data_IF_757871716520
#
_entry.id   IF_757871716520
#
_cell.length_a   1.000
_cell.length_b   1.000
_cell.length_c   1.000
_cell.angle_alpha   90.00
_cell.angle_beta   90.00
_cell.angle_gamma   90.00
#
_symmetry.space_group_name_H-M   'P 1'
#
loop_
_entity.id
_entity.type
_entity.pdbx_description
1 polymer ?
#
# COMPACT_ATOMS: atom_id res chain seq x y z
N UNK A 1 -72.27 -36.16 12.30
CA UNK A 1 -72.12 -37.27 10.73
C UNK A 1 -71.15 -38.25 11.23
N UNK A 2 -71.29 -38.74 10.45
CA UNK A 2 -69.96 -40.36 10.37
C UNK A 2 -68.45 -40.07 10.88
N UNK A 3 -68.25 -40.39 11.78
CA UNK A 3 -67.97 -42.19 11.81
C UNK A 3 -66.64 -43.03 11.62
N UNK A 4 -65.65 -42.99 12.18
CA UNK A 4 -64.64 -44.80 12.13
C UNK A 4 -63.45 -44.15 12.93
N UNK A 5 -62.90 -44.98 13.60
CA UNK A 5 -62.90 -46.49 13.65
C UNK A 5 -61.95 -47.42 14.32
N UNK A 6 -61.85 -47.96 15.83
CA UNK A 6 -60.74 -48.74 16.77
C UNK A 6 -59.22 -48.51 16.27
N UNK A 7 -58.52 -49.29 16.98
CA UNK A 7 -58.29 -50.23 17.49
C UNK A 7 -57.42 -50.32 19.09
N UNK A 8 -57.47 -51.18 19.73
CA UNK A 8 -56.49 -51.28 20.94
C UNK A 8 -55.06 -52.04 20.65
N UNK A 9 -54.15 -51.64 21.53
CA UNK A 9 -53.22 -52.61 22.21
C UNK A 9 -52.45 -51.88 23.25
N UNK A 10 -51.86 -53.28 24.12
CA UNK A 10 -51.73 -52.83 25.76
C UNK A 10 -50.25 -53.93 26.17
N UNK A 11 -49.24 -53.88 25.84
CA UNK A 11 -48.20 -54.70 26.78
C UNK A 11 -47.45 -54.24 27.59
N UNK A 12 -47.51 -54.99 29.12
CA UNK A 12 -46.10 -54.51 29.61
C UNK A 12 -45.66 -55.83 28.93
N UNK A 13 -43.83 -55.49 29.41
CA UNK A 13 -43.05 -55.86 30.62
C UNK A 13 -41.53 -55.60 30.42
N UNK A 14 -41.11 -55.57 31.71
CA UNK A 14 -39.65 -55.89 31.93
C UNK A 14 -38.27 -55.18 31.33
N UNK A 15 -37.72 -54.55 32.07
CA UNK A 15 -36.38 -53.18 31.95
C UNK A 15 -35.33 -54.20 32.15
N UNK A 16 -34.03 -53.54 31.69
CA UNK A 16 -32.91 -53.95 31.76
C UNK A 16 -31.91 -52.88 32.11
N UNK A 17 -31.60 -52.43 33.49
CA UNK A 17 -30.41 -51.46 33.59
C UNK A 17 -29.33 -51.97 32.84
N UNK A 18 -28.91 -51.26 32.54
CA UNK A 18 -27.69 -51.15 32.13
C UNK A 18 -26.54 -50.44 32.16
N UNK A 19 -25.96 -50.12 33.28
CA UNK A 19 -24.57 -49.48 33.46
C UNK A 19 -23.58 -49.63 32.23
N UNK A 20 -23.60 -48.96 31.58
CA UNK A 20 -22.35 -48.40 30.86
C UNK A 20 -21.35 -47.46 30.85
N UNK A 21 -19.85 -47.79 31.33
CA UNK A 21 -19.17 -46.85 31.50
C UNK A 21 -18.62 -45.58 31.42
N UNK A 22 -18.11 -44.53 32.21
CA UNK A 22 -17.54 -43.53 31.79
C UNK A 22 -16.28 -43.69 31.46
N UNK A 23 -16.31 -43.69 29.89
CA UNK A 23 -14.77 -43.86 29.20
C UNK A 23 -14.63 -42.56 29.23
N UNK A 24 -13.43 -42.16 30.54
CA UNK A 24 -12.33 -40.97 30.29
C UNK A 24 -11.49 -41.18 29.20
N UNK A 25 -11.91 -41.27 28.37
CA UNK A 25 -10.55 -40.89 27.32
C UNK A 25 -10.40 -39.37 26.85
N UNK A 26 -9.56 -38.71 27.31
CA UNK A 26 -8.69 -37.74 27.14
C UNK A 26 -8.39 -37.69 25.77
N UNK A 27 -9.25 -36.87 24.70
CA UNK A 27 -9.33 -36.49 23.39
C UNK A 27 -8.13 -35.29 23.74
N UNK A 28 -6.33 -36.02 22.72
CA UNK A 28 -5.22 -35.05 23.32
C UNK A 28 -5.46 -34.32 22.44
N UNK A 29 -4.13 -33.30 22.41
CA UNK A 29 -4.08 -32.50 21.07
C UNK A 29 -3.66 -32.68 19.58
N UNK A 30 -3.63 -33.94 19.21
CA UNK A 30 -3.24 -34.17 17.84
C UNK A 30 -4.30 -34.42 17.09
N UNK A 31 -5.28 -34.10 17.23
CA UNK A 31 -5.86 -34.32 15.82
C UNK A 31 -6.62 -32.35 15.82
N UNK A 32 -6.24 -31.42 16.08
CA UNK A 32 -6.20 -29.97 15.86
C UNK A 32 -5.37 -29.59 15.44
N UNK A 33 -4.13 -30.11 15.52
CA UNK A 33 -2.85 -29.48 15.40
C UNK A 33 -2.94 -30.61 13.17
N UNK A 34 -3.88 -30.94 13.04
CA UNK A 34 -4.17 -31.81 11.73
C UNK A 34 -4.42 -30.63 10.90
N UNK A 35 -5.59 -30.18 11.25
CA UNK A 35 -6.96 -29.64 10.58
C UNK A 35 -5.84 -28.12 10.25
N UNK A 36 -5.12 -27.57 11.42
CA UNK A 36 -4.49 -26.49 11.03
C UNK A 36 -3.30 -26.57 9.77
N UNK A 37 -2.68 -27.56 9.93
CA UNK A 37 -1.50 -28.00 9.20
C UNK A 37 -2.00 -28.04 7.29
N UNK A 38 -3.29 -28.18 7.65
CA UNK A 38 -3.76 -28.28 6.07
C UNK A 38 -3.99 -27.09 5.75
N UNK A 39 -4.85 -26.40 6.81
CA UNK A 39 -4.65 -24.57 6.19
C UNK A 39 -3.54 -24.20 6.14
N UNK A 40 -2.61 -24.58 6.60
CA UNK A 40 -1.20 -23.86 5.86
C UNK A 40 -0.86 -24.27 5.16
N UNK A 41 -0.88 -25.99 4.44
CA UNK A 41 -0.36 -26.00 3.27
C UNK A 41 -1.51 -25.42 2.13
N UNK A 42 -2.62 -24.84 2.39
CA UNK A 42 -3.67 -24.29 1.26
C UNK A 42 -3.29 -23.10 1.07
N UNK A 43 -2.92 -22.20 2.47
CA UNK A 43 -2.02 -20.80 2.12
C UNK A 43 -0.73 -20.96 1.42
N UNK A 44 -0.04 -21.93 2.17
CA UNK A 44 1.40 -22.10 1.32
C UNK A 44 1.18 -23.19 -0.18
N UNK A 45 -0.03 -23.14 -0.68
CA UNK A 45 -0.39 -23.94 -2.07
C UNK A 45 -0.59 -22.40 -2.69
N UNK A 46 -1.55 -21.41 -2.08
CA UNK A 46 -1.97 -20.27 -2.68
C UNK A 46 -0.87 -19.03 -2.80
N UNK A 47 0.42 -19.19 -2.06
CA UNK A 47 1.33 -18.37 -2.39
C UNK A 47 2.28 -18.92 -3.33
N UNK A 48 2.16 -20.26 -3.64
CA UNK A 48 2.85 -21.19 -4.61
C UNK A 48 1.81 -20.81 -6.40
N UNK A 49 0.72 -20.60 -6.42
CA UNK A 49 -0.29 -20.40 -6.93
C UNK A 49 -0.09 -19.02 -7.38
N UNK A 50 0.19 -18.02 -6.63
CA UNK A 50 0.40 -16.40 -6.51
C UNK A 50 1.48 -16.51 -7.32
N UNK A 51 2.57 -17.25 -6.69
CA UNK A 51 3.67 -17.27 -8.09
C UNK A 51 3.81 -17.38 -9.31
N UNK A 52 3.32 -18.93 -10.01
CA UNK A 52 3.14 -19.25 -11.23
C UNK A 52 2.19 -17.88 -11.77
N UNK A 53 1.21 -17.46 -11.08
CA UNK A 53 0.20 -16.97 -12.40
C UNK A 53 1.16 -15.16 -12.12
N UNK A 54 1.85 -14.92 -11.39
CA UNK A 54 2.92 -14.01 -11.47
C UNK A 54 4.00 -14.31 -12.68
N UNK A 55 4.33 -15.26 -12.80
CA UNK A 55 5.17 -15.78 -13.51
C UNK A 55 4.72 -16.35 -15.23
N UNK A 56 3.64 -16.30 -15.19
CA UNK A 56 2.20 -16.58 -16.18
C UNK A 56 2.11 -15.38 -16.75
N UNK A 57 1.74 -14.00 -16.02
CA UNK A 57 2.06 -12.48 -16.65
C UNK A 57 3.19 -12.16 -16.98
N UNK A 58 4.53 -12.83 -16.00
CA UNK A 58 5.57 -12.17 -16.56
C UNK A 58 6.27 -12.61 -18.15
N UNK A 59 5.67 -13.85 -18.43
CA UNK A 59 6.37 -14.00 -19.86
C UNK A 59 5.29 -13.43 -20.99
N UNK A 60 6.05 -12.35 -21.58
CA UNK A 60 5.39 -12.49 -22.96
C UNK A 60 5.32 -13.22 -23.62
N UNK A 61 4.12 -13.45 -24.16
CA UNK A 61 3.51 -14.40 -25.57
C UNK A 61 4.61 -14.70 -26.48
N UNK A 62 5.90 -15.17 -26.12
CA UNK A 62 7.08 -15.79 -26.86
C UNK A 62 6.33 -16.91 -27.30
N UNK A 63 6.59 -16.10 -29.00
CA UNK A 63 5.91 -17.21 -29.70
C UNK A 63 6.36 -18.31 -30.15
N UNK A 64 5.84 -19.95 -29.63
CA UNK A 64 6.05 -20.77 -29.88
C UNK A 64 6.79 -21.75 -30.55
N UNK A 65 7.94 -20.98 -31.76
CA UNK A 65 8.46 -21.41 -32.56
C UNK A 65 10.14 -21.36 -31.86
N UNK A 66 10.35 -23.18 -31.44
CA UNK A 66 11.46 -23.43 -32.24
C UNK A 66 12.88 -23.05 -31.40
N UNK A 67 12.72 -23.72 -29.89
CA UNK A 67 13.43 -23.24 -28.71
C UNK A 67 13.79 -24.80 -28.17
N UNK A 68 13.96 -26.29 -28.92
CA UNK A 68 15.01 -27.25 -28.61
C UNK A 68 16.49 -27.01 -27.88
N UNK A 69 16.50 -26.43 -26.61
CA UNK A 69 17.27 -26.02 -26.18
C UNK A 69 17.54 -26.54 -24.66
N UNK A 70 18.29 -27.22 -24.30
CA UNK A 70 18.65 -28.14 -23.11
C UNK A 70 19.93 -27.18 -21.70
N UNK A 71 19.81 -26.25 -22.44
CA UNK A 71 20.38 -24.56 -21.37
C UNK A 71 19.20 -24.36 -20.58
N UNK A 72 19.40 -24.58 -19.05
CA UNK A 72 18.99 -23.88 -18.18
C UNK A 72 19.11 -22.05 -18.82
N UNK A 73 17.73 -21.40 -18.83
CA UNK A 73 17.77 -20.53 -18.97
C UNK A 73 18.50 -19.65 -17.73
N UNK A 74 19.37 -18.47 -18.37
CA UNK A 74 20.19 -17.72 -17.37
C UNK A 74 19.08 -16.72 -16.90
N UNK A 75 18.66 -16.52 -16.06
CA UNK A 75 17.64 -15.69 -15.50
C UNK A 75 18.33 -14.23 -15.59
N UNK A 76 17.48 -13.87 -16.57
CA UNK A 76 17.66 -11.93 -17.46
C UNK A 76 17.08 -11.16 -15.88
N UNK A 77 17.62 -9.87 -16.02
CA UNK A 77 16.76 -8.80 -15.13
C UNK A 77 15.82 -8.34 -16.07
N UNK A 78 14.42 -8.72 -15.42
CA UNK A 78 13.30 -8.57 -16.06
C UNK A 78 12.78 -6.72 -15.66
N UNK A 79 12.04 -6.41 -16.60
CA UNK A 79 11.71 -4.77 -16.25
C UNK A 79 10.63 -4.96 -15.13
N UNK A 80 10.78 -3.78 -14.03
CA UNK A 80 10.02 -3.45 -12.92
C UNK A 80 8.20 -3.64 -13.37
N UNK A 81 7.50 -4.24 -12.86
CA UNK A 81 5.74 -4.26 -12.68
C UNK A 81 5.04 -3.84 -11.87
N UNK A 82 4.22 -2.81 -12.53
CA UNK A 82 3.12 -2.48 -11.37
C UNK A 82 2.37 -3.67 -10.62
N UNK A 83 2.21 -3.98 -9.45
CA UNK A 83 0.98 -4.72 -9.17
C UNK A 83 -0.71 -4.57 -9.43
N UNK A 84 -0.83 -5.50 -9.94
CA UNK A 84 -2.07 -5.24 -10.31
C UNK A 84 -3.13 -5.46 -9.33
N UNK A 85 -2.46 -6.85 -8.35
CA UNK A 85 -4.12 -6.92 -7.47
C UNK A 85 -3.63 -6.42 -5.91
N UNK A 86 -3.16 -4.99 -6.36
CA UNK A 86 -2.60 -4.26 -5.10
C UNK A 86 -4.31 -3.64 -4.52
N UNK A 87 -4.33 -2.74 -3.55
CA UNK A 87 -5.93 -2.47 -2.88
C UNK A 87 -5.71 -1.16 -2.75
N UNK A 88 -4.84 -0.41 -3.06
CA UNK A 88 -5.13 1.04 -3.09
C UNK A 88 -3.54 1.41 -4.13
N UNK A 89 -3.85 3.26 -4.10
CA UNK A 89 -2.16 3.82 -5.00
C UNK A 89 -1.25 3.30 -4.65
N UNK A 90 -0.40 3.08 -5.75
CA UNK A 90 1.09 2.69 -4.97
C UNK A 90 2.39 3.93 -4.28
N UNK A 91 1.64 5.01 -4.69
CA UNK A 91 1.93 6.41 -4.58
C UNK A 91 2.06 6.60 -2.36
N UNK A 92 1.06 5.82 -1.93
CA UNK A 92 0.32 5.90 -1.01
C UNK A 92 1.75 5.76 0.57
N UNK A 93 1.98 4.51 0.39
CA UNK A 93 3.09 3.75 1.57
C UNK A 93 4.11 3.21 0.70
N UNK A 94 4.88 2.90 1.20
CA UNK A 94 6.26 2.74 1.13
C UNK A 94 7.07 1.61 2.09
N UNK A 95 7.75 1.06 2.04
CA UNK A 95 9.14 0.47 3.29
C UNK A 95 9.62 1.46 3.68
N UNK A 96 10.09 1.64 4.85
CA UNK A 96 9.61 1.25 5.99
C UNK A 96 8.01 1.28 6.34
N UNK A 97 7.08 0.00 6.83
CA UNK A 97 6.00 0.70 7.28
C UNK A 97 5.99 1.29 8.39
N UNK A 98 4.51 1.80 8.80
CA UNK A 98 4.60 3.34 9.94
C UNK A 98 4.02 2.46 11.53
N UNK A 99 4.92 2.71 12.27
CA UNK A 99 4.33 2.11 13.36
C UNK A 99 3.44 3.42 14.19
N UNK A 100 2.33 2.85 14.60
CA UNK A 100 1.20 3.78 15.45
C UNK A 100 2.24 4.07 17.00
N UNK A 101 3.06 4.73 17.34
CA UNK A 101 3.18 5.10 18.89
C UNK A 101 2.48 5.32 20.00
N UNK A 102 1.27 5.67 19.05
CA UNK A 102 0.09 5.52 19.81
C UNK A 102 -1.65 6.07 19.35
N UNK A 103 -2.55 5.68 20.15
CA UNK A 103 -3.85 6.59 19.15
C UNK A 103 -4.30 7.32 18.30
N UNK A 104 -3.49 8.26 18.86
CA UNK A 104 -3.27 9.72 18.39
C UNK A 104 -2.31 9.99 17.49
N UNK A 105 -1.72 9.14 17.16
CA UNK A 105 -0.94 9.69 15.95
C UNK A 105 -0.85 9.17 14.19
N UNK A 106 -2.30 8.21 14.89
CA UNK A 106 -3.07 8.25 13.12
C UNK A 106 -3.63 8.71 12.98
N UNK A 107 -3.94 10.02 12.25
CA UNK A 107 -4.63 11.11 11.76
C UNK A 107 -5.96 10.35 11.25
N UNK A 108 -7.18 9.84 12.12
CA UNK A 108 -7.90 9.33 11.43
C UNK A 108 -8.76 8.06 13.01
N UNK A 109 -9.68 6.86 12.31
CA UNK A 109 -10.19 6.21 12.87
C UNK A 109 -9.27 5.03 13.39
N UNK A 110 -9.39 4.45 14.45
CA UNK A 110 -8.55 2.91 14.74
C UNK A 110 -9.19 2.36 15.59
N UNK A 111 -9.67 0.91 14.94
CA UNK A 111 -10.43 -0.32 15.56
C UNK A 111 -9.02 -1.09 16.16
N UNK A 112 -9.34 -0.97 17.77
CA UNK A 112 -8.27 -2.16 18.40
C UNK A 112 -9.09 -3.23 19.10
N UNK A 113 -8.02 -4.22 19.38
CA UNK A 113 -8.44 -5.58 19.97
C UNK A 113 -7.64 -6.06 20.29
N UNK A 114 -7.73 -6.67 21.92
CA UNK A 114 -6.75 -7.73 21.92
C UNK A 114 -7.27 -9.08 21.40
N UNK A 115 -6.23 -9.88 21.27
CA UNK A 115 -6.03 -11.04 20.89
C UNK A 115 -5.42 -12.19 21.93
N UNK A 116 -5.57 -13.50 21.89
CA UNK A 116 -5.30 -14.20 22.45
C UNK A 116 -4.26 -15.22 21.45
N UNK A 117 -2.97 -15.08 21.29
CA UNK A 117 -2.02 -15.44 20.38
C UNK A 117 -1.44 -16.87 20.98
N UNK A 118 -1.36 -18.07 20.11
CA UNK A 118 -0.45 -18.84 20.52
C UNK A 118 0.67 -18.74 21.00
N UNK A 119 1.34 -19.24 21.90
CA UNK A 119 3.03 -18.70 22.23
C UNK A 119 3.54 -19.80 22.40
N UNK A 120 5.31 -19.84 21.77
CA UNK A 120 6.13 -20.69 21.87
C UNK A 120 7.21 -20.27 23.07
N UNK A 121 7.61 -21.39 24.07
CA UNK A 121 8.30 -20.79 24.79
C UNK A 121 9.38 -21.89 24.21
N UNK A 122 10.52 -21.40 24.35
CA UNK A 122 11.80 -22.45 23.79
C UNK A 122 12.72 -22.63 24.74
N UNK A 123 12.57 -22.01 26.21
CA UNK A 123 13.06 -22.95 27.45
C UNK A 123 12.73 -24.81 27.71
N UNK A 124 11.51 -24.90 27.61
CA UNK A 124 10.55 -25.91 28.13
C UNK A 124 9.73 -26.63 26.91
N UNK A 125 10.28 -25.92 25.55
CA UNK A 125 9.48 -26.05 24.42
C UNK A 125 8.13 -26.57 24.42
N UNK A 126 7.48 -26.13 24.72
CA UNK A 126 5.74 -25.87 25.56
C UNK A 126 5.13 -24.63 24.46
N UNK A 127 3.63 -24.82 24.39
CA UNK A 127 2.69 -23.98 23.87
C UNK A 127 1.93 -23.37 24.71
N UNK A 128 2.16 -22.23 25.09
CA UNK A 128 1.44 -21.21 25.75
C UNK A 128 0.31 -20.17 25.37
N UNK A 129 -0.02 -19.58 25.99
CA UNK A 129 -0.43 -18.04 25.21
C UNK A 129 -0.05 -16.41 25.63
N UNK A 130 -0.14 -15.65 24.36
CA UNK A 130 0.27 -14.30 24.57
C UNK A 130 -0.74 -13.47 24.23
N UNK A 131 -1.14 -12.37 25.03
CA UNK A 131 -2.07 -11.18 24.39
C UNK A 131 -1.51 -10.23 23.64
N UNK A 132 -2.11 -9.88 22.41
CA UNK A 132 -1.36 -9.16 21.78
C UNK A 132 -2.43 -8.35 21.03
N UNK A 133 -2.20 -7.05 20.91
CA UNK A 133 -3.02 -5.64 20.90
C UNK A 133 -2.88 -5.46 19.47
N UNK A 134 -4.18 -5.68 18.78
CA UNK A 134 -3.65 -5.41 17.43
C UNK A 134 -4.57 -3.92 17.00
N UNK A 135 -4.23 -3.54 16.07
CA UNK A 135 -4.88 -1.86 15.90
C UNK A 135 -5.16 -2.16 14.10
N UNK A 136 -6.30 -2.30 13.98
CA UNK A 136 -6.37 -1.91 12.63
C UNK A 136 -6.89 -0.69 11.97
N UNK A 137 -6.19 0.58 10.74
CA UNK A 137 -6.42 1.79 10.45
C UNK A 137 -5.96 2.01 8.91
N UNK A 138 -6.24 2.83 8.54
CA UNK A 138 -6.12 3.21 7.15
C UNK A 138 -5.33 4.45 7.09
N UNK A 139 -4.60 4.84 6.24
CA UNK A 139 -4.16 6.14 6.01
C UNK A 139 -4.85 6.77 4.31
N UNK A 140 -4.68 7.92 4.25
CA UNK A 140 -6.01 8.04 3.17
C UNK A 140 -4.41 8.23 2.00
N UNK A 141 -5.07 8.25 0.88
CA UNK A 141 -4.73 7.85 -0.64
C UNK A 141 -4.79 8.96 -1.57
N UNK A 142 -4.15 8.89 -2.76
CA UNK A 142 -5.06 9.64 -3.63
C UNK A 142 -5.99 9.38 -3.81
N UNK A 143 -6.97 10.09 -5.28
CA UNK A 143 -8.11 9.49 -5.63
C UNK A 143 -9.25 9.67 -4.57
N UNK A 144 -9.33 9.74 -2.71
CA UNK A 144 -9.95 9.59 -1.97
C UNK A 144 -10.03 7.91 -1.68
N UNK A 145 -9.41 7.38 -2.27
CA UNK A 145 -8.79 5.87 -1.53
C UNK A 145 -8.02 5.86 -0.11
N UNK A 146 -7.93 4.40 0.47
CA UNK A 146 -7.03 4.13 1.92
C UNK A 146 -6.32 3.10 1.45
N UNK A 147 -5.54 2.96 1.86
CA UNK A 147 -4.35 1.44 3.08
C UNK A 147 -4.75 1.48 3.72
N UNK A 148 -5.17 -0.16 4.18
CA UNK A 148 -5.04 -0.35 5.54
C UNK A 148 -4.35 -1.29 5.94
N UNK A 149 -4.15 -1.08 7.15
CA UNK A 149 -2.90 -1.30 8.13
C UNK A 149 -3.15 -2.52 9.00
N UNK A 150 -2.75 -3.11 9.33
CA UNK A 150 -2.61 -3.99 11.09
C UNK A 150 -1.89 -3.64 11.23
N UNK A 151 -1.25 -3.31 12.50
CA UNK A 151 -0.16 -3.05 13.65
C UNK A 151 -0.53 -4.15 15.03
N UNK A 152 0.53 -5.42 14.63
CA UNK A 152 0.58 -5.71 16.44
C UNK A 152 1.38 -6.09 16.92
N UNK A 153 0.90 -5.29 18.29
CA UNK A 153 1.47 -5.10 19.31
C UNK A 153 1.88 -5.78 20.52
N UNK A 154 2.67 -6.27 20.65
CA UNK A 154 3.01 -7.19 22.14
C UNK A 154 3.30 -6.35 23.22
N UNK A 155 2.96 -7.03 24.68
CA UNK A 155 3.16 -6.77 25.28
C UNK A 155 4.78 -5.98 25.72
N UNK A 156 4.53 -5.08 25.93
CA UNK A 156 5.84 -4.29 26.30
C UNK A 156 7.28 -5.35 27.52
N UNK A 157 7.02 -6.03 28.00
CA UNK A 157 7.75 -6.96 29.19
C UNK A 157 8.47 -8.24 28.24
N UNK A 158 7.56 -8.60 26.74
CA UNK A 158 7.93 -9.77 26.36
C UNK A 158 8.49 -9.06 24.63
N UNK A 159 8.43 -7.50 24.70
CA UNK A 159 9.05 -7.33 22.89
C UNK A 159 10.30 -7.37 22.92
N UNK A 160 11.06 -8.15 21.76
CA UNK A 160 11.95 -8.50 21.38
C UNK A 160 12.60 -9.90 22.23
N UNK A 161 11.38 -10.69 23.07
CA UNK A 161 11.69 -11.87 23.40
C UNK A 161 11.81 -13.06 22.53
N UNK A 162 13.32 -13.64 22.41
CA UNK A 162 13.29 -14.82 21.03
C UNK A 162 13.26 -16.29 22.04
N UNK A 163 13.18 -15.87 23.06
CA UNK A 163 12.91 -17.39 23.97
C UNK A 163 11.58 -17.63 24.62
N UNK A 164 10.50 -16.24 24.52
CA UNK A 164 9.04 -16.55 24.42
C UNK A 164 8.41 -15.86 23.62
N UNK A 165 7.89 -16.44 22.58
CA UNK A 165 7.08 -15.10 21.39
C UNK A 165 5.59 -15.86 21.03
N UNK A 166 4.83 -14.68 20.91
CA UNK A 166 3.00 -15.68 19.91
C UNK A 166 3.68 -15.58 18.46
N UNK A 167 3.23 -16.80 18.33
CA UNK A 167 3.24 -17.34 16.55
C UNK A 167 1.91 -16.54 15.73
N UNK A 168 2.63 -16.20 14.71
CA UNK A 168 1.55 -15.46 13.90
C UNK A 168 0.70 -16.44 13.47
N UNK A 169 -0.79 -15.65 13.54
CA UNK A 169 -2.59 -16.39 13.35
C UNK A 169 -2.57 -16.35 11.65
N UNK A 170 -3.31 -17.11 11.02
CA UNK A 170 -4.09 -17.07 10.03
C UNK A 170 -4.96 -15.53 10.18
N UNK A 171 -5.27 -14.95 8.90
CA UNK A 171 -6.26 -14.14 8.94
C UNK A 171 -7.13 -14.39 7.97
N UNK A 172 -8.48 -13.92 8.10
CA UNK A 172 -9.64 -14.06 6.77
C UNK A 172 -10.68 -12.99 7.12
N UNK A 173 -10.87 -12.76 5.63
CA UNK A 173 -11.99 -11.36 5.45
C UNK A 173 -13.27 -11.47 5.69
N UNK A 174 -14.30 -10.87 5.46
CA UNK A 174 -15.47 -11.36 5.45
C UNK A 174 -16.44 -9.91 4.70
N UNK A 175 -16.51 -9.56 3.19
CA UNK A 175 -17.16 -8.70 2.54
C UNK A 175 -17.60 -8.76 1.40
N UNK A 176 -19.25 -7.79 1.58
CA UNK A 176 -20.25 -8.59 0.71
C UNK A 176 -20.74 -10.33 0.42
N UNK A 177 -20.86 -10.60 -0.33
CA UNK A 177 -20.89 -12.12 -0.51
C UNK A 177 -19.52 -13.07 -0.24
N UNK A 178 -18.42 -12.34 -0.03
CA UNK A 178 -17.51 -13.33 -0.14
C UNK A 178 -17.13 -13.97 1.57
N UNK A 179 -17.32 -14.45 1.86
CA UNK A 179 -17.38 -15.18 3.41
C UNK A 179 -16.18 -16.19 3.96
N UNK A 180 -14.88 -15.43 4.82
CA UNK A 180 -14.01 -16.47 5.86
C UNK A 180 -13.00 -16.52 4.68
N UNK A 181 -12.76 -15.65 3.77
CA UNK A 181 -11.80 -15.88 2.55
C UNK A 181 -10.28 -15.43 2.74
N UNK A 182 -9.18 -16.12 2.43
CA UNK A 182 -7.78 -15.05 3.06
C UNK A 182 -7.55 -13.80 2.37
N UNK A 183 -6.92 -13.27 3.14
CA UNK A 183 -6.34 -11.86 2.66
C UNK A 183 -4.70 -12.14 2.95
N UNK A 184 -4.20 -11.28 2.39
CA UNK A 184 -2.83 -11.28 2.49
C UNK A 184 -2.26 -9.99 3.11
N UNK A 185 -1.64 -10.72 4.16
CA UNK A 185 -0.84 -9.90 5.38
C UNK A 185 0.47 -9.46 5.31
N UNK A 186 0.73 -8.51 4.90
CA UNK A 186 2.28 -8.27 4.23
C UNK A 186 3.09 -7.36 5.05
N UNK A 187 4.55 -7.50 5.35
CA UNK A 187 5.41 -6.15 5.77
C UNK A 187 6.15 -5.38 4.38
N UNK A 188 5.72 -6.14 3.26
CA UNK A 188 6.02 -4.89 2.24
C UNK A 188 4.84 -4.54 1.42
N UNK A 189 4.79 -3.37 0.80
CA UNK A 189 3.87 -2.54 0.23
C UNK A 189 3.84 -2.47 -0.62
N UNK A 190 2.85 -2.72 -2.24
CA UNK A 190 3.35 -2.94 -3.28
C UNK A 190 3.80 -4.11 -3.70
N UNK A 191 4.11 -4.85 -3.27
CA UNK A 191 4.45 -6.48 -3.68
C UNK A 191 3.59 -7.19 -4.24
N UNK A 192 3.54 -8.31 -4.24
CA UNK A 192 2.98 -9.31 -4.52
C UNK A 192 3.37 -10.92 -4.33
N UNK A 193 4.55 -11.27 -3.93
CA UNK A 193 5.41 -11.66 -3.19
C UNK A 193 5.70 -12.22 -2.13
N UNK A 194 5.41 -11.25 -0.90
CA UNK A 194 5.75 -11.61 0.45
C UNK A 194 4.27 -11.68 0.90
N UNK A 195 4.28 -12.71 2.36
CA UNK A 195 2.97 -12.64 3.26
C UNK A 195 3.83 -13.38 4.44
N UNK A 196 2.99 -12.50 5.09
CA UNK A 196 3.34 -13.34 7.07
C UNK A 196 2.47 -14.89 6.77
N UNK A 197 2.97 -15.76 7.25
CA UNK A 197 3.16 -17.06 6.71
C UNK A 197 2.40 -17.38 8.65
N UNK A 198 1.79 -18.00 8.75
CA UNK A 198 1.21 -18.61 9.81
C UNK A 198 2.30 -19.50 10.95
N UNK A 199 2.17 -19.42 11.85
CA UNK A 199 3.26 -19.62 13.09
C UNK A 199 4.68 -18.92 12.61
N UNK A 200 4.84 -18.12 11.74
CA UNK A 200 6.29 -17.43 12.15
C UNK A 200 6.36 -16.69 13.56
N UNK A 201 7.46 -16.73 14.19
CA UNK A 201 7.88 -16.04 15.50
C UNK A 201 7.04 -14.41 15.01
N UNK A 202 6.90 -14.22 15.85
CA UNK A 202 6.41 -12.44 16.26
C UNK A 202 6.91 -11.97 17.38
N UNK A 203 8.41 -11.84 17.46
CA UNK A 203 9.59 -11.20 18.01
C UNK A 203 9.11 -9.81 18.56
N UNK A 204 9.11 -9.32 17.24
CA UNK A 204 8.99 -7.46 18.09
C UNK A 204 7.47 -7.09 17.12
N UNK A 205 6.77 -5.89 17.65
CA UNK A 205 5.89 -5.74 17.38
C UNK A 205 5.73 -5.16 15.97
N UNK A 206 5.07 -4.91 15.01
CA UNK A 206 4.81 -5.08 13.53
C UNK A 206 3.97 -4.24 12.99
N UNK A 207 3.70 -3.38 12.51
CA UNK A 207 3.21 -3.02 10.94
C UNK A 207 3.25 -3.88 10.07
N UNK A 208 1.61 -4.27 9.24
CA UNK A 208 1.60 -5.10 8.03
C UNK A 208 0.54 -4.41 7.57
N UNK A 209 0.79 -4.32 6.34
CA UNK A 209 -0.37 -4.28 5.09
C UNK A 209 -1.31 -5.11 4.36
N UNK A 210 -2.71 -4.52 5.19
CA UNK A 210 -3.77 -5.63 4.12
C UNK A 210 -3.66 -5.41 2.34
N UNK A 211 -3.76 -6.74 2.25
CA UNK A 211 -3.84 -6.77 0.27
C UNK A 211 -4.46 -8.34 -0.10
N UNK A 212 -4.95 -7.88 -1.66
CA UNK A 212 -5.29 -9.16 -2.18
C UNK A 212 -4.15 -10.27 -2.57
N UNK A 213 -4.72 -11.63 -2.54
CA UNK A 213 -3.49 -12.47 -3.45
C UNK A 213 -3.86 -12.26 -4.86
N UNK A 214 -2.64 -12.56 -5.39
CA UNK A 214 -2.42 -12.58 -6.99
C UNK A 214 -2.84 -13.68 -7.50
N UNK A 215 -4.59 -14.22 -7.20
CA UNK A 215 -4.70 -15.42 -7.08
C UNK A 215 -5.94 -16.01 -7.71
N UNK A 216 -6.70 -16.53 -8.94
CA UNK A 216 -8.30 -17.09 -9.14
C UNK A 216 -8.36 -18.11 -8.35
N UNK A 217 -7.87 -18.47 -7.15
CA UNK A 217 -8.15 -19.42 -6.26
C UNK A 217 -9.78 -19.10 -5.47
N UNK A 218 -10.54 -20.14 -5.10
CA UNK A 218 -12.06 -20.04 -4.65
C UNK A 218 -11.51 -19.74 -3.23
N UNK A 219 -10.48 -20.15 -2.47
CA UNK A 219 -10.13 -19.77 -0.91
C UNK A 219 -9.87 -18.50 -0.70
N UNK A 220 -9.56 -17.50 -2.05
CA UNK A 220 -9.46 -15.80 -2.11
C UNK A 220 -10.52 -14.87 -2.71
N UNK A 221 -10.63 -13.61 -2.64
CA UNK A 221 -11.07 -12.90 -3.75
C UNK A 221 -10.22 -11.39 -3.06
N UNK A 222 -11.38 -10.45 -4.50
CA UNK A 222 -10.90 -9.18 -4.63
C UNK A 222 -11.51 -8.23 -3.19
N UNK A 223 -10.69 -7.67 -2.57
CA UNK A 223 -11.16 -6.70 -1.65
C UNK A 223 -10.93 -5.41 -1.70
N UNK A 224 -12.08 -4.77 -1.86
CA UNK A 224 -11.68 -2.86 -1.18
C UNK A 224 -11.87 -2.74 -0.27
N UNK A 225 -10.31 -2.30 0.39
CA UNK A 225 -10.83 -1.88 1.70
C UNK A 225 -11.38 -0.51 2.45
N UNK A 226 -11.80 -0.09 1.42
CA UNK A 226 -12.23 1.11 1.74
C UNK A 226 -14.24 1.17 1.68
N UNK A 227 -14.56 -0.13 1.68
CA UNK A 227 -15.71 -0.91 1.79
C UNK A 227 -15.46 -1.19 3.42
N UNK A 228 -17.39 -1.52 3.95
CA UNK A 228 -17.06 -2.39 4.98
C UNK A 228 -16.77 -3.57 5.03
N UNK A 229 -16.10 -4.10 6.25
CA UNK A 229 -15.23 -5.32 6.57
C UNK A 229 -15.45 -6.12 7.56
N UNK A 230 -14.85 -7.59 7.69
CA UNK A 230 -14.80 -8.49 9.08
C UNK A 230 -13.42 -8.44 8.84
N UNK A 231 -12.35 -8.64 10.07
CA UNK A 231 -11.53 -9.49 9.75
C UNK A 231 -10.98 -10.30 10.90
N UNK A 232 -11.30 -11.85 10.61
CA UNK A 232 -10.98 -12.83 11.93
C UNK A 232 -9.77 -13.34 11.97
N UNK A 233 -9.11 -13.72 12.96
CA UNK A 233 -8.00 -14.65 13.30
C UNK A 233 -8.55 -15.95 13.22
N UNK A 234 -7.54 -16.47 12.39
CA UNK A 234 -7.60 -18.11 12.81
C UNK A 234 -6.24 -18.58 13.74
N UNK A 235 -6.31 -19.93 14.87
CA UNK A 235 -5.23 -20.18 15.43
C UNK A 235 -5.42 -21.63 15.13
N UNK A 236 -4.05 -22.51 16.16
CA UNK A 236 -3.79 -23.48 16.15
C UNK A 236 -4.96 -24.73 16.28
N UNK A 237 -5.81 -24.52 17.25
CA UNK A 237 -6.87 -24.79 18.01
C UNK A 237 -8.25 -24.71 17.25
N UNK A 238 -8.42 -23.95 15.54
CA UNK A 238 -9.19 -23.62 15.06
C UNK A 238 -10.14 -22.64 16.08
N UNK A 239 -9.72 -22.36 17.15
CA UNK A 239 -10.51 -21.52 17.20
C UNK A 239 -10.77 -19.86 16.57
N UNK A 240 -11.52 -18.93 16.25
CA UNK A 240 -11.77 -17.71 15.83
C UNK A 240 -12.12 -16.56 16.65
N UNK A 241 -11.20 -15.32 16.17
CA UNK A 241 -11.26 -14.16 17.28
C UNK A 241 -11.76 -13.44 15.77
N UNK A 242 -13.08 -12.81 15.80
CA UNK A 242 -13.37 -11.58 15.62
C UNK A 242 -12.75 -10.32 15.64
N UNK A 243 -12.87 -9.19 14.35
CA UNK A 243 -12.24 -8.56 15.30
C UNK A 243 -13.81 -7.58 14.10
N UNK A 244 -14.27 -6.98 15.41
CA UNK A 244 -15.74 -6.50 14.90
C UNK A 244 -15.73 -5.21 13.63
N UNK A 245 -16.69 -5.23 12.62
CA UNK A 245 -17.06 -4.84 11.78
C UNK A 245 -16.83 -3.56 11.42
N UNK A 246 -15.69 -3.39 10.52
CA UNK A 246 -15.14 -2.07 10.31
C UNK A 246 -15.80 -1.42 9.36
N UNK A 247 -16.27 -0.07 9.79
CA UNK A 247 -17.02 0.72 9.16
C UNK A 247 -16.35 1.33 7.45
N UNK A 248 -17.15 1.63 6.47
CA UNK A 248 -16.58 2.26 5.44
C UNK A 248 -15.74 3.69 5.67
N UNK A 249 -14.53 3.56 4.55
CA UNK A 249 -13.32 4.43 4.68
C UNK A 249 -14.47 5.91 4.27
N UNK A 250 -14.05 6.64 5.17
CA UNK A 250 -14.43 8.22 4.82
C UNK A 250 -13.73 9.01 4.76
N UNK A 251 -13.18 10.05 4.12
CA UNK A 251 -12.34 11.15 3.53
C UNK A 251 -12.48 12.18 4.87
N UNK A 252 -13.67 12.40 4.82
CA UNK A 252 -14.04 13.54 6.25
C UNK A 252 -13.56 12.93 7.65
N UNK A 253 -13.39 12.02 7.96
CA UNK A 253 -12.70 11.19 9.03
C UNK A 253 -11.41 11.35 9.39
N UNK A 254 -10.80 11.90 8.57
CA UNK A 254 -8.96 11.94 8.37
C UNK A 254 -8.37 12.99 7.93
N UNK A 255 -8.00 13.51 8.94
CA UNK A 255 -7.79 15.35 8.53
C UNK A 255 -6.28 15.21 7.70
N UNK A 256 -6.05 14.25 7.50
CA UNK A 256 -4.79 14.02 6.54
C UNK A 256 -5.23 13.85 4.48
N UNK A 257 -6.21 13.51 4.74
CA UNK A 257 -7.07 13.04 3.42
C UNK A 257 -7.35 14.44 2.52
N UNK A 258 -7.26 16.04 3.56
CA UNK A 258 -7.47 17.26 2.78
C UNK A 258 -6.01 17.83 2.25
N UNK A 259 -5.04 16.81 2.69
CA UNK A 259 -3.64 17.31 2.56
C UNK A 259 -3.21 17.53 1.17
N UNK A 260 -2.32 18.03 0.66
CA UNK A 260 -1.59 17.58 -0.59
C UNK A 260 -0.60 16.47 -0.59
N UNK A 261 -0.49 15.39 -1.19
CA UNK A 261 0.49 14.45 -1.31
C UNK A 261 1.67 14.38 -0.97
N UNK A 262 2.00 13.71 0.23
CA UNK A 262 3.72 14.36 0.22
C UNK A 262 4.34 13.53 -1.09
N UNK A 263 4.80 14.34 -0.55
CA UNK A 263 6.43 14.45 -2.07
C UNK A 263 7.54 13.59 -2.25
N UNK A 264 7.14 12.46 -2.92
CA UNK A 264 8.63 11.33 -3.28
C UNK A 264 8.45 11.01 -4.77
N UNK A 265 9.31 9.94 -5.18
CA UNK A 265 9.41 9.76 -6.58
C UNK A 265 8.11 9.04 -7.43
N UNK A 266 6.99 9.13 -6.59
CA UNK A 266 5.68 8.57 -7.39
C UNK A 266 5.29 9.87 -8.37
N UNK A 267 5.52 11.10 -7.82
CA UNK A 267 5.32 12.54 -7.97
C UNK A 267 6.50 13.08 -9.31
N UNK A 268 7.59 11.81 -9.89
CA UNK A 268 8.10 12.29 -11.51
C UNK A 268 7.10 11.82 -12.21
N UNK A 269 7.56 12.63 -13.29
CA UNK A 269 7.18 12.63 -14.67
C UNK A 269 6.89 13.43 -15.36
N UNK A 270 6.12 13.85 -16.41
CA UNK A 270 5.72 15.01 -17.08
C UNK A 270 4.28 15.23 -16.67
N UNK A 271 4.17 16.59 -16.73
CA UNK A 271 3.12 17.67 -16.35
C UNK A 271 2.41 18.27 -17.37
N UNK A 272 1.31 18.46 -18.00
CA UNK A 272 0.85 19.02 -18.69
C UNK A 272 -0.35 20.05 -18.48
N UNK A 273 -1.07 21.46 -19.12
CA UNK A 273 -1.82 22.28 -18.63
C UNK A 273 -2.54 21.83 -19.81
N UNK A 274 -3.92 21.36 -19.33
CA UNK A 274 -5.05 21.05 -20.47
C UNK A 274 -5.39 22.38 -21.03
N UNK A 275 -5.39 23.50 -20.96
CA UNK A 275 -5.89 24.75 -21.04
C UNK A 275 -4.57 25.41 -21.83
N UNK A 276 -3.65 25.32 -21.62
CA UNK A 276 -2.35 26.03 -22.28
C UNK A 276 -1.62 24.77 -23.11
N UNK A 277 -1.85 24.59 -24.38
CA UNK A 277 -1.42 23.35 -24.98
C UNK A 277 0.08 23.75 -25.86
N UNK A 278 0.98 22.88 -25.77
CA UNK A 278 2.40 23.68 -25.83
C UNK A 278 3.36 23.81 -24.75
N UNK A 279 2.60 24.05 -23.50
CA UNK A 279 3.00 24.18 -22.47
C UNK A 279 3.40 22.91 -21.55
N UNK A 280 4.47 22.63 -20.77
CA UNK A 280 4.44 21.78 -19.67
C UNK A 280 5.44 21.47 -18.67
N UNK A 281 5.53 20.69 -17.93
CA UNK A 281 6.75 20.53 -16.54
C UNK A 281 7.18 18.98 -16.79
N UNK A 282 8.59 19.21 -17.12
CA UNK A 282 9.14 17.80 -16.63
C UNK A 282 9.74 17.81 -14.54
N UNK A 283 9.12 16.70 -14.11
CA UNK A 283 9.49 16.75 -12.85
C UNK A 283 10.26 15.81 -12.35
N UNK A 284 11.45 15.80 -11.42
CA UNK A 284 11.50 14.42 -10.88
C UNK A 284 12.03 15.08 -9.57
N UNK A 285 11.88 13.69 -8.36
CA UNK A 285 12.18 13.92 -7.40
C UNK A 285 12.61 12.84 -7.45
N UNK A 286 14.09 13.07 -6.82
CA UNK A 286 15.58 11.69 -6.56
C UNK A 286 16.30 12.00 -5.35
N UNK A 287 16.96 11.11 -5.16
CA UNK A 287 18.28 11.33 -4.67
C UNK A 287 19.34 11.46 -4.33
N UNK A 288 19.90 12.37 -3.68
CA UNK A 288 21.47 12.87 -3.98
C UNK A 288 22.61 11.63 -3.87
N UNK A 289 23.05 11.15 -4.60
CA UNK A 289 23.92 10.24 -4.58
C UNK A 289 24.67 9.88 -3.75
N UNK A 290 24.85 8.48 -2.70
CA UNK A 290 26.19 8.84 -1.87
C UNK A 290 25.14 9.26 -0.23
N UNK A 291 24.00 9.33 -0.30
CA UNK A 291 23.51 10.19 0.75
C UNK A 291 22.19 9.43 0.33
N UNK A 292 21.09 9.60 1.42
CA UNK A 292 19.87 9.54 1.96
C UNK A 292 18.54 10.95 1.67
N UNK A 293 19.28 12.12 1.43
CA UNK A 293 18.77 13.02 0.93
C UNK A 293 17.97 13.14 -0.46
N UNK A 294 16.48 13.57 -0.28
CA UNK A 294 16.16 13.90 -1.71
C UNK A 294 15.99 15.48 -2.23
N UNK A 295 15.88 15.17 -3.32
CA UNK A 295 15.76 16.60 -4.10
C UNK A 295 14.35 16.61 -4.75
N UNK A 296 13.91 17.50 -4.91
CA UNK A 296 12.89 17.82 -6.68
C UNK A 296 13.44 18.59 -7.41
N UNK A 297 13.55 18.30 -8.79
CA UNK A 297 14.54 19.40 -10.03
C UNK A 297 12.77 18.89 -10.82
N UNK A 298 13.05 20.62 -11.58
CA UNK A 298 12.06 20.61 -12.37
C UNK A 298 12.63 21.78 -13.83
N UNK A 299 11.99 21.44 -14.60
CA UNK A 299 12.47 22.26 -15.79
C UNK A 299 10.35 22.20 -16.69
N UNK A 300 9.99 23.83 -16.56
CA UNK A 300 9.08 24.01 -16.78
C UNK A 300 9.08 24.49 -18.50
N UNK A 301 8.78 24.00 -19.31
CA UNK A 301 8.75 24.53 -21.05
C UNK A 301 7.41 25.63 -21.14
N UNK A 302 7.50 26.49 -21.16
CA UNK A 302 6.55 27.94 -21.55
C UNK A 302 7.01 28.69 -22.54
N UNK A 303 6.35 29.94 -23.20
CA UNK A 303 6.54 30.84 -23.42
C UNK A 303 6.72 32.49 -23.53
N UNK A 304 7.31 33.06 -24.08
CA UNK A 304 7.80 34.36 -23.66
C UNK A 304 6.51 35.26 -24.23
N UNK A 305 6.44 36.74 -23.96
CA UNK A 305 5.45 37.56 -24.34
C UNK A 305 5.75 37.77 -25.36
N UNK A 306 6.30 37.04 -27.06
CA UNK A 306 5.78 37.17 -27.74
C UNK A 306 5.46 36.37 -28.64
N UNK A 307 5.35 34.98 -27.92
CA UNK A 307 4.94 33.87 -27.88
C UNK A 307 5.99 32.34 -28.54
N UNK A 308 7.47 33.12 -28.38
CA UNK A 308 8.54 32.51 -28.19
C UNK A 308 8.92 30.89 -27.40
N UNK A 309 9.46 30.07 -27.87
CA UNK A 309 9.77 28.96 -26.55
C UNK A 309 11.08 29.24 -25.49
N UNK A 310 10.47 29.18 -24.34
CA UNK A 310 11.32 29.46 -23.15
C UNK A 310 11.00 28.74 -22.35
N UNK A 311 12.30 28.30 -21.64
CA UNK A 311 12.68 27.49 -20.22
C UNK A 311 13.23 28.18 -19.21
N UNK A 312 12.13 28.01 -17.81
CA UNK A 312 12.18 27.58 -16.57
C UNK A 312 13.17 26.78 -15.78
N UNK A 313 13.74 26.63 -15.21
CA UNK A 313 14.46 25.36 -14.32
C UNK A 313 15.04 25.48 -12.74
N UNK A 314 14.70 24.78 -11.90
CA UNK A 314 15.04 25.16 -10.81
C UNK A 314 14.63 23.79 -9.81
N UNK A 315 15.08 23.93 -8.49
CA UNK A 315 14.95 22.57 -7.49
C UNK A 315 15.48 22.70 -6.31
N UNK A 316 15.08 22.14 -5.44
CA UNK A 316 15.73 22.41 -3.75
C UNK A 316 15.29 20.86 -3.00
N UNK A 317 16.19 21.09 -1.83
CA UNK A 317 15.69 19.57 -0.82
C UNK A 317 14.66 19.68 -0.69
N UNK A 318 14.21 18.24 0.00
CA UNK A 318 13.37 18.37 0.68
C UNK A 318 13.64 17.96 1.93
N UNK A 319 13.66 18.73 2.84
CA UNK A 319 13.59 18.71 4.37
C UNK A 319 13.78 17.86 5.20
N UNK A 320 12.22 17.42 4.57
CA UNK A 320 11.78 15.90 5.75
C UNK A 320 11.39 14.48 4.65
N UNK A 321 12.35 14.57 3.98
CA UNK A 321 11.66 13.35 2.75
C UNK A 321 11.64 11.81 3.92
N UNK A 322 12.17 11.64 4.79
CA UNK A 322 12.13 10.61 5.26
C UNK A 322 11.53 10.44 6.49
N UNK A 323 11.17 11.79 7.17
CA UNK A 323 10.22 11.91 8.41
C UNK A 323 8.95 11.10 8.51
N UNK A 324 8.27 10.97 9.76
CA UNK A 324 6.81 10.95 10.07
C UNK A 324 5.86 12.37 9.44
N UNK A 325 6.60 12.94 9.56
CA UNK A 325 5.73 14.18 8.54
C UNK A 325 6.45 14.53 7.59
N UNK A 326 6.10 14.06 6.52
CA UNK A 326 6.80 14.14 4.94
C UNK A 326 6.16 15.63 4.93
N UNK A 327 7.51 16.18 3.50
CA UNK A 327 7.08 17.08 2.77
C UNK A 327 5.95 16.81 2.24
N UNK A 328 5.00 17.84 1.98
CA UNK A 328 3.75 18.06 1.09
C UNK A 328 3.85 19.28 0.33
N UNK A 329 4.38 19.96 0.39
CA UNK A 329 4.84 21.48 -0.44
C UNK A 329 6.26 21.53 -0.41
N UNK A 330 7.06 22.40 -1.34
CA UNK A 330 8.13 23.04 -1.22
C UNK A 330 8.28 24.31 -2.24
N UNK A 331 9.07 25.03 -1.89
CA UNK A 331 9.15 26.22 -2.98
C UNK A 331 10.46 26.03 -3.30
N UNK A 332 10.90 26.62 -4.71
CA UNK A 332 12.47 26.21 -5.06
C UNK A 332 12.70 27.65 -5.75
N UNK A 333 13.71 27.90 -5.92
CA UNK A 333 14.43 28.78 -6.89
C UNK A 333 14.49 28.65 -7.87
N UNK A 334 14.14 29.51 -8.56
CA UNK A 334 13.86 29.05 -10.52
C UNK A 334 14.51 30.31 -10.99
N UNK A 335 14.94 29.54 -12.10
CA UNK A 335 16.64 30.33 -12.96
C UNK A 335 15.31 29.90 -14.27
N UNK A 336 16.24 30.88 -15.39
CA UNK A 336 16.45 30.91 -16.78
C UNK A 336 17.90 31.16 -17.28
N UNK A 337 18.20 31.06 -18.55
CA UNK A 337 19.45 30.85 -19.08
C UNK A 337 19.51 31.90 -20.32
N UNK A 338 20.47 32.99 -20.68
CA UNK A 338 20.40 34.21 -21.50
C UNK A 338 21.94 33.44 -22.40
N UNK A 339 22.19 33.96 -23.73
CA UNK A 339 23.23 34.04 -24.37
C UNK A 339 23.68 32.46 -24.95
N UNK A 340 22.32 31.60 -24.72
CA UNK A 340 23.21 30.25 -25.50
C UNK A 340 21.69 29.69 -26.17
N UNK A 341 22.00 28.44 -26.71
CA UNK A 341 20.72 27.69 -27.44
C UNK A 341 20.42 26.37 -27.12
N UNK A 342 19.38 25.42 -27.66
CA UNK A 342 18.98 24.24 -27.40
C UNK A 342 20.15 23.66 -28.56
N UNK A 343 20.92 22.68 -28.13
CA UNK A 343 21.47 21.33 -29.19
C UNK A 343 22.87 22.00 -29.74
N UNK A 344 23.15 23.22 -29.37
CA UNK A 344 24.28 23.83 -30.36
C UNK A 344 25.33 24.25 -29.90
N UNK A 345 26.71 24.29 -30.97
CA UNK A 345 27.82 24.98 -30.51
C UNK A 345 28.02 26.44 -30.15
N UNK A 346 27.07 26.82 -28.97
CA UNK A 346 26.86 28.00 -28.15
C UNK A 346 28.44 27.74 -27.01
N UNK A 347 28.83 29.17 -27.30
CA UNK A 347 30.08 29.35 -26.73
C UNK A 347 29.78 29.14 -25.07
N UNK A 348 31.07 29.62 -24.29
CA UNK A 348 30.52 29.72 -22.63
C UNK A 348 29.84 30.67 -21.86
N UNK A 349 29.46 31.71 -23.16
CA UNK A 349 28.65 32.63 -22.67
C UNK A 349 27.42 32.56 -22.01
N UNK A 350 26.92 31.34 -21.97
CA UNK A 350 25.59 30.91 -21.54
C UNK A 350 25.60 31.62 -19.92
N UNK A 351 25.00 32.66 -19.84
CA UNK A 351 24.64 33.19 -18.32
C UNK A 351 23.28 32.38 -17.51
N UNK A 352 23.31 32.38 -16.38
CA UNK A 352 22.26 31.84 -15.26
C UNK A 352 21.81 33.40 -14.57
N UNK A 353 20.84 33.24 -14.82
CA UNK A 353 20.17 34.74 -14.34
C UNK A 353 18.53 34.49 -13.48
N UNK A 354 18.28 34.67 -12.68
CA UNK A 354 17.02 34.47 -11.46
C UNK A 354 15.88 34.83 -12.19
N UNK A 355 15.02 33.76 -12.30
CA UNK A 355 13.47 34.21 -12.66
C UNK A 355 12.09 34.47 -11.55
N UNK A 356 12.58 34.07 -10.41
CA UNK A 356 11.79 33.83 -8.76
C UNK A 356 11.98 32.35 -8.29
N UNK A 357 10.54 32.01 -7.65
CA UNK A 357 10.39 31.23 -6.77
C UNK A 357 9.08 30.10 -7.60
N UNK A 358 9.36 29.14 -7.48
CA UNK A 358 7.92 27.99 -7.59
C UNK A 358 7.94 27.20 -6.93
N UNK A 359 6.52 27.18 -6.45
CA UNK A 359 5.91 26.14 -5.42
C UNK A 359 5.17 25.49 -6.12
N UNK A 360 5.72 24.03 -5.64
CA UNK A 360 4.62 22.43 -6.03
C UNK A 360 3.87 22.20 -4.89
N UNK A 361 2.84 21.57 -5.04
CA UNK A 361 1.69 21.13 -4.64
C UNK A 361 1.24 20.01 -5.27
N UNK A 362 1.18 18.82 -4.53
CA UNK A 362 0.09 17.85 -5.39
C UNK A 362 -0.90 17.30 -4.68
N UNK A 363 -2.12 17.56 -5.48
CA UNK A 363 -3.16 17.68 -4.97
C UNK A 363 -4.05 16.06 -4.61
N UNK A 364 -3.63 15.32 -5.75
CA UNK A 364 -3.82 13.83 -6.49
C UNK A 364 -2.80 13.44 -7.03
N UNK A 365 -2.57 12.31 -7.52
CA UNK A 365 -1.75 11.82 -8.26
C UNK A 365 -1.49 11.88 -9.50
N UNK A 366 -2.64 12.87 -10.05
CA UNK A 366 -3.13 13.13 -11.49
C UNK A 366 -3.06 14.79 -11.52
N UNK A 367 -2.88 15.37 -10.81
CA UNK A 367 -3.49 16.88 -10.42
C UNK A 367 -2.29 17.57 -9.45
N UNK A 368 -1.20 18.35 -9.73
CA UNK A 368 -0.54 19.22 -9.48
C UNK A 368 -0.31 20.20 -9.53
N UNK A 369 -0.63 21.61 -8.65
CA UNK A 369 -0.78 22.82 -8.28
C UNK A 369 1.21 23.67 -8.24
N UNK A 370 1.02 23.96 -9.25
CA UNK A 370 2.57 25.23 -9.51
C UNK A 370 1.70 26.40 -8.94
N UNK A 371 2.67 27.14 -8.56
CA UNK A 371 2.59 28.26 -8.22
C UNK A 371 3.85 28.93 -8.47
N UNK A 372 3.90 30.56 -8.12
CA UNK A 372 4.97 31.26 -8.21
C UNK A 372 5.08 32.71 -7.89
N UNK A 373 6.22 32.76 -7.52
CA UNK A 373 6.59 34.77 -7.31
C UNK A 373 7.59 34.87 -8.26
N UNK A 374 7.65 36.04 -9.29
CA UNK A 374 8.58 36.11 -10.12
C UNK A 374 9.52 37.23 -9.84
N UNK A 375 10.73 37.19 -9.90
CA UNK A 375 11.68 38.36 -9.48
C UNK A 375 11.23 39.69 -9.75
N UNK A 376 11.93 40.66 -9.25
CA UNK A 376 11.97 41.92 -9.81
C UNK A 376 13.19 42.33 -10.81
N UNK A 377 12.70 43.15 -11.47
CA UNK A 377 13.69 43.78 -13.02
C UNK A 377 13.80 42.49 -14.01
N UNK A 378 13.06 41.25 -14.00
CA UNK A 378 12.66 40.35 -15.24
C UNK A 378 13.02 41.39 -16.41
N UNK A 379 13.68 40.95 -17.58
CA UNK A 379 13.75 41.92 -18.77
C UNK A 379 12.18 41.34 -19.62
N UNK A 380 12.22 42.37 -20.62
CA UNK A 380 11.13 42.20 -21.20
C UNK A 380 10.70 41.29 -21.60
N UNK A 381 8.84 41.04 -21.61
CA UNK A 381 8.62 39.50 -22.48
C UNK A 381 9.11 38.36 -21.58
N UNK A 382 10.03 38.47 -20.42
CA UNK A 382 10.15 37.23 -19.13
C UNK A 382 8.39 36.66 -19.35
N UNK A 383 8.17 35.37 -19.28
CA UNK A 383 7.00 34.67 -18.42
C UNK A 383 6.98 35.51 -17.01
N UNK A 384 5.52 35.65 -16.83
CA UNK A 384 5.13 35.70 -15.52
C UNK A 384 5.52 37.34 -15.01
N UNK A 385 6.00 38.23 -15.96
CA UNK A 385 6.59 39.49 -15.30
C UNK A 385 5.47 40.27 -14.90
N UNK A 386 5.57 41.51 -14.28
CA UNK A 386 4.61 42.36 -13.99
C UNK A 386 4.99 43.82 -14.74
N UNK A 387 3.68 44.49 -14.76
CA UNK A 387 3.79 45.93 -15.00
C UNK A 387 5.23 46.86 -14.60
N UNK A 388 6.05 47.08 -15.88
CA UNK A 388 7.50 47.87 -15.03
C UNK A 388 8.04 47.02 -14.82
N UNK A 389 8.31 45.79 -14.84
CA UNK A 389 9.42 44.60 -14.23
C UNK A 389 8.74 44.40 -12.64
N UNK A 390 8.16 44.52 -12.17
CA UNK A 390 7.41 44.35 -10.59
C UNK A 390 7.91 42.33 -10.46
N UNK A 391 7.58 42.28 -9.49
CA UNK A 391 7.46 40.86 -9.16
C UNK A 391 5.72 40.59 -9.37
N UNK A 392 5.66 39.56 -9.99
CA UNK A 392 3.77 38.82 -10.04
C UNK A 392 4.07 37.38 -9.19
N UNK A 393 2.77 37.12 -8.63
CA UNK A 393 2.50 36.13 -8.06
C UNK A 393 1.72 35.48 -8.98
N UNK A 394 1.87 34.05 -9.27
CA UNK A 394 0.49 33.21 -10.37
C UNK A 394 0.55 31.65 -9.59
N UNK A 395 -0.86 31.48 -10.29
CA UNK A 395 -0.97 29.63 -10.04
C UNK A 395 -1.57 28.90 -11.24
N UNK A 396 -1.09 27.77 -11.41
CA UNK A 396 -1.90 27.29 -12.76
C UNK A 396 -2.11 25.16 -12.05
N UNK A 397 -2.90 24.64 -12.48
CA UNK A 397 -3.32 23.47 -12.15
C UNK A 397 -2.66 22.98 -13.33
N UNK A 398 -2.06 21.67 -13.21
CA UNK A 398 -1.38 20.59 -14.46
C UNK A 398 -1.45 19.33 -14.04
N UNK A 399 -2.01 18.79 -15.14
CA UNK A 399 -2.25 17.36 -15.16
C UNK A 399 -1.17 16.11 -15.54
N UNK A 400 -1.35 14.97 -14.96
CA UNK A 400 -0.12 14.15 -14.72
C UNK A 400 -0.38 13.90 -16.77
N UNK A 401 0.75 14.20 -17.48
CA UNK A 401 0.82 13.45 -18.95
C UNK A 401 1.56 12.08 -18.95
N UNK A 402 2.28 11.79 -17.65
CA UNK A 402 3.10 10.26 -18.01
C UNK A 402 3.12 9.70 -16.80
N UNK A 403 2.98 8.15 -17.09
CA UNK A 403 3.33 7.22 -15.51
C UNK A 403 4.96 6.51 -15.85
N UNK A 404 5.74 6.62 -15.05
CA UNK A 404 6.96 5.86 -15.07
C UNK A 404 6.79 4.45 -14.75
N UNK A 405 7.28 3.47 -15.41
CA UNK A 405 7.25 1.85 -15.20
C UNK A 405 7.72 2.06 -13.73
N UNK A 406 7.42 1.13 -12.78
CA UNK A 406 7.38 1.08 -11.12
C UNK A 406 7.32 1.97 -10.30
N UNK A 407 6.91 3.15 -11.04
CA UNK A 407 6.70 4.40 -9.95
C UNK A 407 5.72 4.98 -10.65
N UNK A 408 4.28 3.82 -10.74
CA UNK A 408 3.23 4.48 -10.61
C UNK A 408 2.54 5.69 -9.36
N UNK A 409 1.91 6.71 -9.75
CA UNK A 409 1.21 6.82 -8.42
C UNK A 409 -0.02 6.45 -8.15
N UNK A 410 -0.95 6.60 -9.11
CA UNK A 410 -2.23 5.85 -8.87
C UNK A 410 -2.43 4.63 -9.20
N UNK A 411 -3.60 3.49 -9.00
CA UNK A 411 -4.13 2.75 -10.02
C UNK A 411 -4.34 2.96 -11.14
N UNK A 412 -4.24 2.28 -12.52
CA UNK A 412 -4.67 2.48 -13.20
C UNK A 412 -6.62 2.48 -13.12
N UNK A 413 -7.38 2.63 -13.81
CA UNK A 413 -8.58 2.82 -13.45
C UNK A 413 -9.35 1.17 -13.63
N UNK A 414 -9.95 0.46 -12.68
CA UNK A 414 -9.88 -0.98 -12.84
C UNK A 414 -11.48 -0.65 -14.49
N UNK A 415 -10.54 -1.98 -14.98
CA UNK A 415 -11.66 -2.43 -16.73
C UNK A 415 -12.61 -3.41 -16.00
#
# INVERSE_FOLDING_TARGET
MHALKWLFAAAFASGAFAAVAADGEGRGPAREGASMRSVAAELNALMRESRTELDASRMPKLALEGATSTSAPVAKATSPIANSYRAYPPSCIADPLPIPTGANQVGGRVYARTFTFDAYNTANGQFQTEQVNAFIWRLPCSGGDSVTLLTLRRLSQYEGDSSFYPLFPLFRLTQGGNTAKFVRVAQEPNTVITNQDIDTPLIFSTTLVLENFPSNSSATAYWDFNLPFRLTSVYRNNSVEDLSALDPYRPSEYPDAALPLPINGYMSGNWTDPNHVGEGINLEVGEVVGTQSRYLFFAWFTFDGLGLPYWISGGGALSNANAATPTRSITAPAIYRTGGGFAGGFGGDTQRATWGDVSFEFIDCNTVRMSWLTANGLPENTPGRGPGGSSTSGSRTWKRGSTINGLTCDMPPAN
#
